data_IF_669725035407
#
_entry.id   IF_669725035407
#
_cell.length_a   1.000
_cell.length_b   1.000
_cell.length_c   1.000
_cell.angle_alpha   90.00
_cell.angle_beta   90.00
_cell.angle_gamma   90.00
#
_symmetry.space_group_name_H-M   'P 1'
#
loop_
_entity.id
_entity.type
_entity.pdbx_description
1 polymer ?
#
# COMPACT_ATOMS: atom_id res chain seq x y z
N UNK A 1 2.50 -23.33 11.52
CA UNK A 1 1.53 -22.42 10.49
C UNK A 1 2.81 -20.82 10.19
N UNK A 2 2.35 -20.63 8.98
CA UNK A 2 3.49 -19.22 8.23
C UNK A 2 2.77 -18.18 9.54
N UNK A 3 3.63 -17.13 8.95
CA UNK A 3 3.21 -15.74 9.46
C UNK A 3 3.18 -14.33 8.31
N UNK A 4 1.70 -13.51 8.65
CA UNK A 4 2.02 -12.44 8.14
C UNK A 4 2.12 -10.65 9.01
N UNK A 5 2.44 -10.32 8.73
CA UNK A 5 2.64 -8.80 9.09
C UNK A 5 1.29 -8.09 9.08
N UNK A 6 0.72 -7.85 10.17
CA UNK A 6 -0.80 -7.16 10.26
C UNK A 6 -0.17 -5.39 10.15
N UNK A 7 -1.21 -4.67 9.72
CA UNK A 7 -0.75 -3.54 9.45
C UNK A 7 -2.24 -2.55 10.44
N UNK A 8 -1.68 -2.17 11.37
CA UNK A 8 -3.39 -1.12 11.99
C UNK A 8 -2.33 0.17 11.86
N UNK A 9 -3.86 1.43 11.91
CA UNK A 9 -3.11 2.34 11.53
C UNK A 9 -4.30 3.90 12.67
N UNK A 10 -3.79 4.63 12.57
CA UNK A 10 -4.31 5.86 13.35
C UNK A 10 -4.00 7.00 12.65
N UNK A 11 -4.85 7.80 12.94
CA UNK A 11 -5.09 9.08 12.43
C UNK A 11 -3.49 9.97 12.33
N UNK A 12 -2.79 10.62 11.61
CA UNK A 12 -1.86 11.56 11.97
C UNK A 12 -1.66 12.51 12.94
N UNK A 13 -1.24 12.64 13.89
CA UNK A 13 -1.08 13.80 14.50
C UNK A 13 -0.75 15.25 13.61
N UNK A 14 -0.92 16.43 13.55
CA UNK A 14 -0.44 17.23 12.96
C UNK A 14 1.12 17.37 13.52
N UNK A 15 2.02 17.57 12.22
CA UNK A 15 3.64 17.98 12.27
C UNK A 15 4.33 16.04 12.51
N UNK A 16 3.11 15.30 12.29
CA UNK A 16 3.87 14.08 12.08
C UNK A 16 4.99 13.81 11.53
N UNK A 17 6.01 12.51 11.32
CA UNK A 17 6.87 12.35 10.70
C UNK A 17 6.62 12.07 8.85
N UNK A 18 6.94 13.23 8.09
CA UNK A 18 6.74 12.84 6.92
C UNK A 18 7.24 11.74 6.07
N UNK A 19 8.54 11.10 6.53
CA UNK A 19 9.29 9.94 5.95
C UNK A 19 8.72 9.13 7.29
N UNK A 20 7.33 8.64 7.90
CA UNK A 20 7.19 7.74 8.63
C UNK A 20 6.14 6.62 7.54
N UNK A 21 6.09 5.53 7.88
CA UNK A 21 5.15 4.38 7.34
C UNK A 21 3.71 4.77 7.25
N UNK A 22 2.60 4.68 6.32
CA UNK A 22 1.63 5.61 5.96
C UNK A 22 0.83 5.20 5.19
N UNK A 23 -0.63 4.81 5.22
CA UNK A 23 -1.48 5.39 4.24
C UNK A 23 -1.84 6.66 3.93
N UNK A 24 -2.21 7.09 2.98
CA UNK A 24 -2.08 8.60 2.48
C UNK A 24 -1.30 10.02 2.94
N UNK A 25 -1.98 10.97 2.63
CA UNK A 25 -1.58 11.95 2.59
C UNK A 25 -0.21 12.67 2.30
N UNK A 26 0.63 13.02 2.55
CA UNK A 26 1.74 13.99 2.09
C UNK A 26 2.54 12.56 1.96
N UNK A 27 2.89 12.44 0.19
CA UNK A 27 3.75 10.98 0.09
C UNK A 27 5.33 11.98 0.43
N UNK A 28 6.22 11.38 0.65
CA UNK A 28 8.01 12.13 0.51
C UNK A 28 8.63 10.96 -0.50
N UNK A 29 9.34 11.28 -1.14
CA UNK A 29 9.45 10.57 -2.25
C UNK A 29 11.33 10.95 -2.66
N UNK A 30 11.94 10.30 -3.54
CA UNK A 30 13.21 10.47 -3.72
C UNK A 30 13.02 11.74 -4.75
N UNK A 31 14.26 13.03 -4.63
CA UNK A 31 13.78 13.89 -5.54
C UNK A 31 14.50 13.47 -6.94
N UNK A 32 14.59 12.64 -7.26
CA UNK A 32 14.78 12.37 -8.83
C UNK A 32 13.34 11.63 -9.53
N UNK A 33 11.94 12.06 -8.60
CA UNK A 33 10.77 11.44 -9.14
C UNK A 33 9.76 12.74 -9.25
N UNK A 34 10.43 13.40 -8.96
CA UNK A 34 10.09 15.28 -9.39
C UNK A 34 9.56 15.14 -10.98
N UNK A 35 8.09 15.57 -10.64
CA UNK A 35 7.27 15.67 -12.03
C UNK A 35 6.82 14.16 -12.40
N UNK A 36 7.83 13.35 -12.09
CA UNK A 36 7.52 11.87 -12.89
C UNK A 36 6.02 11.12 -12.12
N UNK A 37 4.60 12.26 -11.80
CA UNK A 37 3.63 11.38 -11.63
C UNK A 37 2.61 12.09 -12.46
N UNK A 38 1.67 11.18 -12.72
CA UNK A 38 0.33 11.79 -13.52
C UNK A 38 -0.53 12.41 -12.60
N UNK A 39 -1.66 13.50 -13.51
CA UNK A 39 -2.56 14.40 -12.39
C UNK A 39 -3.39 13.19 -11.81
N UNK A 40 -3.80 12.31 -12.64
CA UNK A 40 -4.72 11.22 -11.89
C UNK A 40 -4.24 10.34 -10.58
N UNK A 41 -2.71 9.85 -10.56
CA UNK A 41 -2.39 9.42 -9.60
C UNK A 41 -2.33 9.58 -7.97
N UNK A 42 -2.89 8.52 -7.70
CA UNK A 42 -3.80 8.47 -6.02
C UNK A 42 -2.20 7.97 -5.13
N UNK A 43 -1.51 8.70 -4.61
CA UNK A 43 -0.95 8.25 -3.18
C UNK A 43 -1.46 7.30 -2.38
N UNK A 44 -1.63 6.13 -2.28
CA UNK A 44 -2.00 4.87 -1.87
C UNK A 44 -1.08 4.50 -0.04
N UNK A 45 0.40 4.31 -0.17
CA UNK A 45 1.14 4.00 0.75
C UNK A 45 2.35 4.26 0.76
N UNK A 46 2.87 4.42 1.47
CA UNK A 46 4.77 4.32 1.52
C UNK A 46 5.00 3.79 3.35
N UNK A 47 5.93 3.06 2.79
CA UNK A 47 6.27 1.94 3.57
C UNK A 47 7.83 1.87 3.75
N UNK A 48 8.15 2.39 5.08
CA UNK A 48 9.68 2.47 5.64
C UNK A 48 10.25 1.13 5.62
N UNK A 49 10.90 0.22 4.76
CA UNK A 49 10.74 -1.18 4.84
C UNK A 49 11.91 -1.52 6.45
N UNK A 50 12.12 -0.72 6.97
CA UNK A 50 13.06 -0.55 8.54
C UNK A 50 12.14 -1.08 9.51
N UNK A 51 11.01 -0.49 8.94
CA UNK A 51 9.84 -0.53 10.71
C UNK A 51 9.09 -2.34 10.13
N UNK A 52 9.88 -3.51 9.66
CA UNK A 52 8.87 -4.22 8.83
C UNK A 52 10.40 -5.19 9.04
N UNK A 53 11.21 -4.93 8.92
CA UNK A 53 12.36 -5.62 9.08
C UNK A 53 12.91 -7.03 10.13
N UNK A 54 12.26 -6.71 10.87
CA UNK A 54 12.16 -7.54 12.32
C UNK A 54 11.37 -8.69 12.10
N UNK A 55 9.90 -8.27 11.24
CA UNK A 55 8.69 -9.19 10.50
C UNK A 55 8.98 -10.18 9.66
N UNK A 56 9.43 -9.45 8.74
CA UNK A 56 9.60 -10.53 7.50
C UNK A 56 11.03 -11.39 8.06
N UNK A 57 10.48 -12.08 8.28
CA UNK A 57 11.16 -13.51 8.80
C UNK A 57 12.22 -14.07 7.47
N UNK A 58 11.39 -13.80 6.11
CA UNK A 58 11.21 -15.15 5.25
C UNK A 58 12.24 -13.92 3.96
N UNK A 59 12.82 -13.00 4.45
CA UNK A 59 13.43 -11.37 3.89
C UNK A 59 12.72 -11.59 2.33
N UNK A 60 11.50 -11.27 2.25
CA UNK A 60 10.34 -11.24 1.00
C UNK A 60 10.13 -9.79 0.16
N UNK A 61 10.98 -8.74 1.16
CA UNK A 61 11.17 -7.18 0.90
C UNK A 61 12.87 -6.92 0.93
N UNK A 62 13.39 -6.00 0.77
CA UNK A 62 14.57 -5.42 1.02
C UNK A 62 14.06 -5.33 2.50
N UNK A 63 15.37 -4.87 3.76
CA UNK A 63 15.19 -4.13 4.78
C UNK A 63 15.53 -3.15 5.33
N UNK A 64 15.71 -2.17 3.84
CA UNK A 64 16.01 -1.10 4.22
C UNK A 64 15.61 0.01 3.10
N UNK A 65 15.48 1.43 3.18
CA UNK A 65 14.60 2.22 2.08
C UNK A 65 13.17 2.09 2.11
N UNK A 66 12.53 2.69 1.51
CA UNK A 66 11.36 2.42 1.25
C UNK A 66 10.41 1.96 -0.03
N UNK A 67 9.14 1.46 0.22
CA UNK A 67 7.64 0.89 -0.66
C UNK A 67 6.92 1.50 -0.86
N UNK A 68 7.18 2.45 -2.05
CA UNK A 68 5.77 3.27 -2.50
C UNK A 68 4.46 2.37 -3.55
N UNK A 69 3.29 2.62 -3.25
CA UNK A 69 2.27 2.19 -3.73
C UNK A 69 1.22 3.75 -4.40
N UNK A 70 1.37 3.58 -5.62
CA UNK A 70 0.62 4.78 -6.12
C UNK A 70 -0.31 4.11 -7.07
N UNK A 71 -1.69 4.60 -7.21
CA UNK A 71 -2.54 3.57 -8.10
C UNK A 71 -3.36 5.01 -8.76
N UNK A 72 -3.62 4.24 -10.23
CA UNK A 72 -4.04 5.06 -11.13
C UNK A 72 -5.15 4.33 -11.93
N UNK A 73 -6.18 5.37 -12.79
CA UNK A 73 -7.67 4.86 -13.14
C UNK A 73 -6.69 4.41 -14.76
N UNK A 74 -6.97 3.33 -14.77
CA UNK A 74 -7.01 2.68 -16.40
C UNK A 74 -7.86 3.40 -17.40
N UNK A 75 -7.61 4.30 -18.35
CA UNK A 75 -8.58 5.12 -19.34
C UNK A 75 -9.76 5.20 -19.21
N UNK A 76 -10.60 5.72 -17.96
CA UNK A 76 -11.75 5.88 -18.14
C UNK A 76 -12.17 4.43 -17.62
N UNK A 77 -11.98 3.49 -17.31
CA UNK A 77 -12.79 2.55 -16.68
C UNK A 77 -12.15 1.93 -15.20
N UNK A 78 -13.12 2.07 -14.08
CA UNK A 78 -13.35 1.88 -13.22
C UNK A 78 -11.99 1.19 -12.10
N UNK A 79 -11.42 0.28 -13.11
CA UNK A 79 -10.38 -0.14 -12.76
C UNK A 79 -9.02 0.52 -12.06
N UNK A 80 -8.48 0.07 -11.09
CA UNK A 80 -7.16 0.55 -10.36
C UNK A 80 -6.37 -0.39 -10.71
N UNK A 81 -4.64 0.26 -11.56
CA UNK A 81 -3.73 -0.48 -11.22
C UNK A 81 -2.64 0.01 -10.36
N UNK A 82 -1.83 -0.95 -10.29
CA UNK A 82 -0.90 -0.16 -9.08
C UNK A 82 0.25 -0.59 -9.64
N UNK A 83 1.29 1.11 -9.04
CA UNK A 83 2.56 1.73 -9.78
C UNK A 83 3.00 1.12 -8.26
N UNK A 84 4.07 0.43 -8.32
CA UNK A 84 4.78 -0.12 -7.22
C UNK A 84 6.38 0.03 -7.42
N UNK A 85 6.81 0.75 -6.09
CA UNK A 85 7.95 1.18 -6.47
C UNK A 85 8.71 1.71 -5.34
N UNK A 86 10.20 1.03 -5.40
CA UNK A 86 11.16 0.85 -4.49
C UNK A 86 12.09 2.25 -4.34
N UNK A 87 12.60 2.79 -3.15
CA UNK A 87 13.90 3.10 -3.06
C UNK A 87 14.79 2.99 -2.43
N UNK A 88 15.86 3.07 -2.13
CA UNK A 88 17.08 2.60 -0.90
C UNK A 88 17.74 4.13 -0.72
N UNK A 89 17.14 4.48 0.20
CA UNK A 89 17.73 5.71 0.53
C UNK A 89 16.56 6.22 1.38
N UNK A 90 16.70 7.68 1.91
CA UNK A 90 15.79 8.43 2.80
C UNK A 90 15.27 9.73 2.20
N UNK A 91 13.68 9.77 1.43
CA UNK A 91 13.54 10.36 0.75
C UNK A 91 13.70 11.79 1.20
N UNK A 92 13.47 13.17 0.23
CA UNK A 92 14.02 14.06 0.44
C UNK A 92 13.14 15.41 0.24
N UNK A 93 11.69 14.84 -1.00
CA UNK A 93 10.73 16.03 -1.36
C UNK A 93 9.43 15.38 -1.18
N UNK A 94 9.01 16.56 -0.24
CA UNK A 94 7.03 16.43 0.11
C UNK A 94 6.51 16.52 -0.99
N UNK A 95 5.57 15.93 -1.38
CA UNK A 95 4.72 16.32 -2.32
C UNK A 95 3.54 16.98 -2.06
N UNK A 96 3.18 18.06 -1.46
CA UNK A 96 1.77 18.17 -0.61
C UNK A 96 0.72 18.40 -1.37
N UNK A 97 0.33 18.47 -2.60
CA UNK A 97 -0.52 18.34 -3.28
C UNK A 97 -1.13 17.37 -3.82
N UNK A 98 -0.36 16.20 -3.83
CA UNK A 98 -0.63 14.51 -4.73
C UNK A 98 -1.89 14.24 -4.82
N UNK A 99 -3.11 14.42 -3.76
CA UNK A 99 -4.33 14.33 -3.62
C UNK A 99 -5.11 15.06 -4.04
N UNK A 100 -4.90 16.62 -4.29
CA UNK A 100 -5.73 17.72 -4.03
C UNK A 100 -6.47 17.85 -5.78
N UNK A 101 -6.10 16.88 -7.35
CA UNK A 101 -6.19 17.01 -7.61
C UNK A 101 -7.33 16.32 -8.45
N UNK A 102 -7.82 15.10 -7.45
CA UNK A 102 -9.06 14.58 -7.71
C UNK A 102 -10.45 14.29 -6.79
N UNK A 103 -11.16 15.11 -7.68
CA UNK A 103 -12.21 15.39 -7.06
C UNK A 103 -12.81 14.21 -6.39
N UNK A 104 -13.37 14.72 -4.99
CA UNK A 104 -14.55 13.29 -4.29
C UNK A 104 -13.13 13.23 -3.34
N UNK A 105 -12.15 13.20 -3.50
CA UNK A 105 -11.13 12.35 -2.66
C UNK A 105 -10.35 12.93 -1.68
N UNK A 106 -10.93 14.14 -1.12
CA UNK A 106 -10.28 15.06 -0.04
C UNK A 106 -10.00 14.94 0.94
N UNK A 107 -10.44 13.67 1.68
CA UNK A 107 -9.97 12.87 2.61
C UNK A 107 -8.64 12.36 2.40
N UNK A 108 -7.88 12.06 1.14
CA UNK A 108 -7.09 11.45 1.31
C UNK A 108 -5.75 12.30 1.56
N UNK A 109 -6.26 13.35 2.00
CA UNK A 109 -5.21 14.72 1.84
C UNK A 109 -4.48 13.82 3.77
N UNK A 110 -5.53 13.45 4.34
CA UNK A 110 -5.57 12.86 5.76
C UNK A 110 -4.50 11.67 5.81
N UNK A 111 -3.30 11.69 6.35
CA UNK A 111 -2.37 10.30 6.86
C UNK A 111 -2.70 9.51 7.99
N UNK A 112 -2.70 8.40 7.57
CA UNK A 112 -2.71 7.21 8.49
C UNK A 112 -1.39 6.49 8.84
N UNK A 113 -0.71 6.69 9.96
CA UNK A 113 0.45 5.93 10.33
C UNK A 113 0.25 4.40 10.58
N UNK A 114 1.12 3.76 10.26
CA UNK A 114 0.94 2.24 10.38
C UNK A 114 1.69 1.58 11.83
N UNK A 115 0.80 0.81 11.99
CA UNK A 115 1.97 0.16 13.19
C UNK A 115 1.80 -1.34 12.86
N UNK A 116 2.90 -2.38 12.82
CA UNK A 116 2.92 -3.22 12.57
C UNK A 116 3.51 -4.39 13.49
N UNK A 117 2.43 -5.24 13.16
CA UNK A 117 2.61 -6.47 14.19
C UNK A 117 2.49 -8.34 13.76
N UNK A 118 2.97 -9.41 14.10
CA UNK A 118 2.58 -10.44 13.84
C UNK A 118 1.73 -11.34 13.52
N UNK A 119 0.93 -11.39 12.60
CA UNK A 119 -0.41 -12.21 12.97
C UNK A 119 -0.15 -13.83 12.15
N UNK A 120 -1.29 -14.60 12.07
CA UNK A 120 -0.88 -15.66 11.49
C UNK A 120 -1.70 -15.44 9.91
N UNK A 121 -1.14 -16.03 9.26
CA UNK A 121 -1.20 -15.90 7.55
C UNK A 121 -2.41 -15.63 6.90
N UNK A 122 -3.19 -16.67 7.64
CA UNK A 122 -5.04 -16.90 6.82
C UNK A 122 -5.72 -15.55 8.13
N UNK A 123 -5.28 -14.83 8.70
CA UNK A 123 -5.86 -13.60 9.12
C UNK A 123 -6.63 -12.58 8.27
N UNK A 124 -8.32 -12.26 8.56
CA UNK A 124 -8.55 -11.42 7.63
C UNK A 124 -8.76 -10.24 8.81
N UNK A 125 -7.69 -9.47 7.75
CA UNK A 125 -7.31 -7.93 8.10
C UNK A 125 -6.32 -7.35 6.91
N UNK A 126 -6.10 -5.82 7.22
CA UNK A 126 -4.91 -5.31 6.25
C UNK A 126 -3.72 -5.55 7.11
N UNK A 127 -2.79 -6.50 5.93
CA UNK A 127 -1.73 -7.29 5.73
C UNK A 127 -0.88 -6.99 4.65
N UNK A 128 0.16 -7.85 5.09
CA UNK A 128 1.52 -7.66 4.53
C UNK A 128 1.93 -9.85 4.59
N UNK A 129 1.27 -9.76 3.16
CA UNK A 129 2.43 -11.39 3.06
C UNK A 129 1.04 -12.12 3.60
N UNK A 130 1.32 -13.55 3.46
CA UNK A 130 0.16 -14.61 3.93
C UNK A 130 -0.79 -15.06 2.35
N UNK A 131 -1.97 -15.27 2.92
CA UNK A 131 -2.73 -15.82 2.14
C UNK A 131 -4.27 -14.95 2.01
N UNK A 132 -4.27 -14.45 0.36
CA UNK A 132 -5.42 -13.47 0.92
C UNK A 132 -6.52 -13.84 1.37
N UNK A 133 -7.32 -13.27 2.21
CA UNK A 133 -8.79 -13.51 2.62
C UNK A 133 -10.03 -13.90 1.61
N UNK A 134 -11.19 -14.33 1.53
CA UNK A 134 -12.05 -14.29 1.15
C UNK A 134 -11.74 -14.75 -0.48
N UNK A 135 -10.34 -15.46 -0.70
CA UNK A 135 -10.32 -16.05 -2.14
C UNK A 135 -10.86 -17.22 -2.67
N UNK A 136 -11.99 -16.75 -3.67
CA UNK A 136 -12.96 -17.68 -4.07
C UNK A 136 -12.88 -18.17 -5.53
N UNK A 137 -11.66 -18.02 -5.96
CA UNK A 137 -10.99 -18.44 -7.41
C UNK A 137 -10.68 -19.90 -7.37
N UNK A 138 -11.13 -20.41 -8.80
CA UNK A 138 -10.18 -22.01 -8.54
C UNK A 138 -9.08 -22.28 -8.06
N UNK A 139 -8.17 -21.12 -9.37
CA UNK A 139 -6.84 -21.48 -8.95
C UNK A 139 -6.40 -21.19 -7.55
N UNK A 140 -5.08 -21.56 -6.93
CA UNK A 140 -4.36 -21.08 -5.70
C UNK A 140 -4.14 -19.31 -6.13
N UNK A 141 -4.31 -18.89 -4.91
CA UNK A 141 -3.77 -17.32 -5.17
C UNK A 141 -2.28 -17.12 -5.73
N UNK A 142 -2.07 -16.08 -6.51
CA UNK A 142 -0.77 -15.41 -6.44
C UNK A 142 -0.40 -15.40 -5.18
N UNK A 143 0.93 -15.33 -5.12
CA UNK A 143 1.49 -14.91 -3.83
C UNK A 143 1.57 -13.37 -3.45
N UNK A 144 0.87 -13.06 -2.27
CA UNK A 144 0.66 -11.72 -1.14
C UNK A 144 1.25 -10.82 -1.29
N UNK A 145 1.37 -9.89 -1.64
CA UNK A 145 2.48 -8.93 -0.83
C UNK A 145 1.70 -8.07 -0.14
N UNK A 146 0.56 -6.74 -0.49
CA UNK A 146 -0.40 -6.80 0.74
C UNK A 146 -1.58 -6.99 0.24
N UNK A 147 -2.72 -6.73 1.50
CA UNK A 147 -3.91 -6.85 1.29
C UNK A 147 -4.54 -5.65 1.87
N UNK A 148 -5.27 -5.09 1.49
CA UNK A 148 -5.90 -3.97 2.08
C UNK A 148 -7.79 -4.47 2.15
N UNK A 149 -7.77 -4.10 3.35
CA UNK A 149 -9.31 -4.41 4.21
C UNK A 149 -10.00 -3.44 3.87
N UNK A 150 -11.21 -2.57 3.47
CA UNK A 150 -11.24 -1.54 3.75
C UNK A 150 -12.02 -1.07 4.90
N UNK A 151 -12.87 -2.07 5.52
CA UNK A 151 -13.64 -2.66 6.98
C UNK A 151 -12.53 -2.28 8.18
N UNK A 152 -11.25 -3.06 7.78
CA UNK A 152 -10.57 -2.61 9.00
C UNK A 152 -10.25 -2.03 9.90
N UNK A 153 -10.13 -0.92 8.90
CA UNK A 153 -9.38 0.38 9.51
C UNK A 153 -10.13 1.94 9.22
N UNK A 154 -11.32 2.13 8.77
CA UNK A 154 -12.49 2.88 8.86
C UNK A 154 -11.87 4.70 8.07
N UNK A 155 -10.37 3.67 7.15
CA UNK A 155 -10.08 4.71 6.10
C UNK A 155 -10.87 5.44 5.25
N UNK A 156 -12.08 5.44 4.99
CA UNK A 156 -12.93 5.86 3.90
C UNK A 156 -12.30 5.81 2.43
N UNK A 157 -11.29 5.11 2.04
CA UNK A 157 -11.00 5.32 0.93
C UNK A 157 -11.28 5.14 -0.52
N UNK A 158 -11.75 3.30 -0.07
CA UNK A 158 -12.41 2.80 -1.01
C UNK A 158 -13.90 2.25 -0.51
N UNK A 159 -14.06 3.13 0.29
CA UNK A 159 -16.13 2.72 0.34
C UNK A 159 -16.72 2.30 -0.80
N UNK A 160 -16.21 2.45 -1.96
CA UNK A 160 -16.72 2.16 -3.01
C UNK A 160 -16.58 0.90 -3.41
N UNK A 161 -15.33 0.51 -2.74
CA UNK A 161 -14.91 -1.21 -2.96
C UNK A 161 -15.88 -2.03 -1.81
N UNK A 162 -16.52 -2.88 -1.92
CA UNK A 162 -17.48 -3.47 -0.89
C UNK A 162 -16.20 -5.03 -0.86
N UNK A 163 -14.97 -4.82 -1.27
CA UNK A 163 -14.16 -5.99 -0.89
C UNK A 163 -12.80 -5.84 -0.90
N UNK A 164 -11.89 -6.78 -1.02
CA UNK A 164 -10.43 -6.43 -0.49
C UNK A 164 -9.52 -5.71 -1.46
N UNK A 165 -8.59 -5.05 -1.60
CA UNK A 165 -7.74 -4.80 -2.69
C UNK A 165 -6.39 -5.66 -2.39
N UNK A 166 -6.18 -6.59 -2.84
CA UNK A 166 -5.31 -7.02 -3.33
C UNK A 166 -3.95 -6.70 -4.01
N UNK A 167 -2.47 -6.77 -3.57
CA UNK A 167 -1.13 -6.77 -4.82
C UNK A 167 -0.44 -8.15 -4.60
N UNK A 168 -0.33 -8.37 -5.57
CA UNK A 168 0.35 -9.93 -5.68
C UNK A 168 1.75 -9.82 -6.31
N UNK A 169 2.36 -10.75 -5.82
CA UNK A 169 3.93 -10.28 -6.84
C UNK A 169 3.90 -11.30 -8.06
N UNK A 170 4.45 -10.95 -8.97
CA UNK A 170 4.96 -11.29 -9.68
C UNK A 170 5.24 -12.50 -9.90
N UNK A 171 6.05 -13.14 -11.36
CA UNK A 171 6.79 -14.48 -11.38
C UNK A 171 8.35 -14.48 -10.07
N UNK A 172 8.83 -13.61 -10.36
CA UNK A 172 10.01 -12.79 -9.83
C UNK A 172 9.42 -11.90 -8.81
N UNK A 173 9.48 -12.68 -7.27
CA UNK A 173 9.01 -11.37 -6.33
C UNK A 173 9.92 -10.34 -5.77
N UNK A 174 11.33 -10.37 -6.55
CA UNK A 174 12.43 -9.40 -6.15
C UNK A 174 12.12 -8.15 -7.08
N UNK A 175 11.41 -8.34 -8.20
CA UNK A 175 11.24 -7.47 -9.29
C UNK A 175 9.61 -6.66 -9.17
N UNK A 176 9.45 -5.84 -8.69
CA UNK A 176 8.76 -5.21 -7.54
C UNK A 176 7.90 -4.46 -8.86
N UNK A 177 8.35 -3.94 -10.36
CA UNK A 177 7.41 -3.91 -11.55
C UNK A 177 6.38 -4.68 -12.41
N UNK A 178 6.50 -6.16 -11.55
CA UNK A 178 5.69 -6.48 -11.73
C UNK A 178 4.03 -7.49 -11.03
N UNK A 179 4.29 -6.67 -10.22
CA UNK A 179 3.05 -6.42 -9.25
C UNK A 179 1.79 -5.97 -9.53
N UNK A 180 0.95 -6.76 -9.51
CA UNK A 180 -0.80 -6.40 -9.79
C UNK A 180 -1.37 -6.20 -9.09
N UNK A 181 -2.33 -5.87 -9.53
CA UNK A 181 -3.43 -5.41 -8.18
C UNK A 181 -4.74 -5.81 -8.98
N UNK A 182 -5.46 -6.58 -8.00
CA UNK A 182 -6.69 -6.94 -8.13
C UNK A 182 -7.79 -6.74 -6.85
N UNK A 183 -9.01 -6.08 -7.69
CA UNK A 183 -9.66 -5.41 -6.21
C UNK A 183 -10.84 -6.67 -6.79
N UNK A 184 -11.66 -7.02 -5.55
CA UNK A 184 -12.79 -8.11 -5.16
C UNK A 184 -13.66 -7.13 -4.73
N UNK A 185 -14.54 -6.94 -5.23
CA UNK A 185 -16.80 -6.80 -5.24
C UNK A 185 -17.25 -7.36 -4.69
N UNK A 186 -17.96 -7.06 -3.77
CA UNK A 186 -19.19 -8.28 -3.03
C UNK A 186 -20.25 -8.19 -4.14
#
# INVERSE_FOLDING_TARGET
>A
MGKAIKITVKKAPKGYDLGASKFFGTPTVPLAWDGDFYEDEIFFCQIRLSDIAELDKKNRLPHTGYLYVFLETEDGNYHLVADVRYHDGEPVLAIDDFNTAVEGYEHLNDAYLMEFSTVDEDEICTKLFGFPSDWNYADPPPKLLMQYDPLDNDMGFLDSLDGFVYLFFGKDEKDLSQITLHEEYS
#
